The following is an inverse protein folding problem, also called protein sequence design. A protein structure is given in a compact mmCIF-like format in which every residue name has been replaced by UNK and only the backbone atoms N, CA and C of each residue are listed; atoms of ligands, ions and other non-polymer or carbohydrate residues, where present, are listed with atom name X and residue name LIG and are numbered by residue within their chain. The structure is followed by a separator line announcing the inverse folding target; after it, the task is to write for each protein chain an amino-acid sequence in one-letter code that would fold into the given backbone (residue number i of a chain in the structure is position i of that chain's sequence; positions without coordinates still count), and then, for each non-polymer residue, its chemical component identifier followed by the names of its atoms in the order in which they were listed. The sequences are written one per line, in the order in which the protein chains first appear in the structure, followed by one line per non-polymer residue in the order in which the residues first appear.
data_IF_143680533831
#
_entry.id   IF_143680533831
#
_cell.length_a   1.000
_cell.length_b   1.000
_cell.length_c   1.000
_cell.angle_alpha   90.00
_cell.angle_beta   90.00
_cell.angle_gamma   90.00
#
_symmetry.space_group_name_H-M   'P 1'
#
loop_
_entity.id
_entity.type
_entity.pdbx_description
1 polymer ?
#
# COMPACT_ATOMS: atom_id res chain seq x y z
N UNK A 1 -2.68 0.26 20.18
CA UNK A 1 -4.36 0.80 19.83
C UNK A 1 -4.00 -0.39 18.92
N UNK A 2 -4.96 -0.44 17.75
CA UNK A 2 -4.84 -0.97 16.22
C UNK A 2 -5.15 0.38 15.78
N UNK A 3 -4.08 0.27 14.18
CA UNK A 3 -4.74 2.01 14.09
C UNK A 3 -6.30 1.89 13.01
N UNK A 4 -7.08 2.70 12.66
CA UNK A 4 -8.18 2.93 12.06
C UNK A 4 -8.10 3.04 11.05
N UNK A 5 -7.87 1.66 10.24
CA UNK A 5 -8.07 1.43 8.79
C UNK A 5 -9.16 2.38 8.35
N UNK A 6 -8.68 3.01 6.71
CA UNK A 6 -9.59 3.42 6.19
C UNK A 6 -10.48 2.98 5.26
N UNK A 7 -9.78 1.34 4.75
CA UNK A 7 -10.93 0.28 4.34
C UNK A 7 -10.83 -0.92 4.49
N UNK A 8 -12.02 -1.74 4.80
CA UNK A 8 -11.81 -2.89 5.26
C UNK A 8 -10.63 -3.78 4.71
N UNK A 9 -9.94 -3.91 3.27
CA UNK A 9 -9.34 -4.65 3.13
C UNK A 9 -7.75 -4.24 3.52
N UNK A 10 -7.44 -2.88 4.01
CA UNK A 10 -6.27 -2.54 5.14
C UNK A 10 -6.24 -3.63 6.65
N UNK A 11 -7.56 -3.70 6.49
CA UNK A 11 -7.37 -4.44 8.34
C UNK A 11 -7.14 -5.54 8.05
N UNK A 12 -7.36 -6.43 6.62
CA UNK A 12 -7.60 -7.68 6.57
C UNK A 12 -6.04 -8.17 6.11
N UNK A 13 -5.05 -6.73 5.14
CA UNK A 13 -3.92 -7.00 4.96
C UNK A 13 -2.82 -6.50 6.30
N UNK A 14 -3.30 -5.83 7.50
CA UNK A 14 -2.38 -5.82 8.53
C UNK A 14 -2.86 -7.20 9.27
N UNK A 15 -4.00 -7.56 9.14
CA UNK A 15 -4.14 -9.01 9.84
C UNK A 15 -3.11 -10.17 9.14
N UNK A 16 -3.11 -9.81 7.29
CA UNK A 16 -2.01 -11.48 7.47
C UNK A 16 -0.98 -10.81 7.28
N UNK A 17 -0.37 -9.87 7.40
CA UNK A 17 0.95 -9.26 8.07
C UNK A 17 1.21 -10.02 9.18
N UNK A 18 0.66 -9.51 10.57
CA UNK A 18 0.46 -10.19 11.37
C UNK A 18 0.55 -11.78 12.15
N UNK A 19 -0.13 -12.55 11.04
CA UNK A 19 0.05 -13.71 11.07
C UNK A 19 0.93 -14.12 10.44
N UNK A 20 1.47 -13.56 9.30
CA UNK A 20 2.90 -14.35 8.90
C UNK A 20 4.24 -13.54 9.36
N UNK A 21 4.07 -13.00 10.74
CA UNK A 21 4.63 -12.39 11.27
C UNK A 21 5.83 -11.47 10.71
N UNK A 22 5.02 -10.62 9.60
CA UNK A 22 5.74 -9.59 8.78
C UNK A 22 5.45 -8.21 9.64
N UNK A 23 6.49 -7.50 10.45
CA UNK A 23 6.66 -6.20 10.70
C UNK A 23 5.94 -5.18 9.32
N UNK A 24 4.88 -4.27 10.07
CA UNK A 24 4.13 -3.21 9.31
C UNK A 24 3.71 -2.10 9.97
N UNK A 25 3.85 -0.95 9.34
CA UNK A 25 3.46 0.63 10.07
C UNK A 25 2.28 0.52 8.77
N UNK A 26 1.17 1.59 9.90
CA UNK A 26 0.24 2.11 8.48
C UNK A 26 0.33 3.25 8.88
N UNK A 27 0.32 4.07 7.45
CA UNK A 27 0.52 5.13 6.48
C UNK A 27 1.36 6.03 7.35
N UNK A 28 3.06 5.39 7.60
CA UNK A 28 4.03 6.09 8.40
C UNK A 28 4.55 7.62 7.83
N UNK A 29 4.21 7.33 6.60
CA UNK A 29 5.13 8.06 6.09
C UNK A 29 4.48 8.75 4.38
N UNK A 30 4.34 10.15 4.48
CA UNK A 30 3.67 10.92 3.20
C UNK A 30 4.73 11.35 2.59
N UNK A 31 4.37 11.40 1.29
CA UNK A 31 5.51 12.11 0.41
C UNK A 31 5.16 13.21 -0.51
N UNK A 32 6.03 13.90 -0.68
CA UNK A 32 5.63 15.20 -0.84
C UNK A 32 5.95 15.06 -2.74
N UNK A 33 5.24 14.53 -3.56
CA UNK A 33 5.66 14.93 -5.04
C UNK A 33 5.69 15.75 -6.12
N UNK A 34 4.76 16.74 -5.66
CA UNK A 34 5.79 18.14 -6.40
C UNK A 34 5.15 19.35 -5.67
N UNK A 35 5.49 20.85 -6.26
CA UNK A 35 5.60 21.91 -5.29
C UNK A 35 5.63 22.80 -6.47
N UNK A 36 4.46 23.41 -6.13
CA UNK A 36 4.87 25.39 -6.48
C UNK A 36 5.46 26.16 -6.94
N UNK A 37 5.42 27.12 -7.65
CA UNK A 37 7.09 28.40 -7.64
C UNK A 37 6.97 28.81 -6.39
N UNK A 38 6.03 28.64 -5.48
CA UNK A 38 6.19 29.43 -4.45
C UNK A 38 6.78 28.08 -3.15
N UNK A 39 7.09 27.12 -3.66
CA UNK A 39 7.31 25.81 -2.54
C UNK A 39 6.03 25.41 -1.91
N UNK A 40 4.76 25.26 -1.97
CA UNK A 40 3.77 24.94 -1.49
C UNK A 40 3.29 23.38 -1.63
N UNK A 41 3.28 22.57 -1.27
CA UNK A 41 3.00 21.26 -1.61
C UNK A 41 1.91 21.13 -2.63
N UNK A 42 1.75 20.60 -3.83
CA UNK A 42 0.32 20.48 -5.06
C UNK A 42 -0.03 19.63 -4.77
N UNK A 43 0.76 18.41 -4.73
CA UNK A 43 0.68 16.63 -4.73
C UNK A 43 1.68 15.99 -3.83
N UNK A 44 0.91 15.19 -2.55
CA UNK A 44 1.63 14.49 -1.89
C UNK A 44 0.82 12.74 -2.42
N UNK A 45 1.65 11.90 -1.60
CA UNK A 45 0.55 10.65 -1.37
C UNK A 45 1.65 10.18 0.00
N UNK A 46 0.41 9.24 0.44
CA UNK A 46 0.69 8.58 1.44
C UNK A 46 0.22 6.88 1.44
N UNK A 47 1.39 5.95 1.11
CA UNK A 47 1.52 4.54 0.78
C UNK A 47 0.39 4.27 1.90
N UNK A 48 -0.16 3.27 2.25
CA UNK A 48 -1.28 2.55 2.66
C UNK A 48 -0.67 1.77 3.77
N UNK A 49 0.68 1.44 3.66
CA UNK A 49 1.65 0.30 4.84
C UNK A 49 2.98 0.71 4.49
N UNK A 50 4.32 0.61 5.35
CA UNK A 50 5.62 0.08 5.31
C UNK A 50 5.63 -1.08 5.90
N UNK A 51 6.86 -2.13 5.34
CA UNK A 51 7.48 -3.31 5.54
C UNK A 51 8.99 -3.02 6.39
N UNK A 52 9.79 -3.01 7.40
CA UNK A 52 10.51 -2.07 7.60
C UNK A 52 11.59 -3.50 7.51
N UNK A 53 11.42 -4.35 7.50
CA UNK A 53 12.89 -5.82 6.88
C UNK A 53 12.72 -5.75 5.86
N UNK A 54 11.91 -5.41 4.73
CA UNK A 54 11.91 -4.98 3.19
C UNK A 54 12.56 -3.65 2.87
N UNK A 55 12.20 -2.55 3.65
CA UNK A 55 12.44 -0.91 3.37
C UNK A 55 11.48 -0.72 2.10
N UNK A 56 10.38 -1.10 2.02
CA UNK A 56 9.11 -1.16 1.30
C UNK A 56 7.65 -0.66 1.41
N UNK A 57 7.07 0.21 0.54
CA UNK A 57 5.49 0.30 0.57
C UNK A 57 5.28 -0.83 0.17
N UNK A 58 3.98 -0.70 0.57
CA UNK A 58 2.96 -1.46 0.43
C UNK A 58 1.41 -0.38 0.03
N UNK A 59 0.78 -0.11 -1.36
CA UNK A 59 -0.25 -0.02 -1.73
C UNK A 59 -1.16 -0.56 -1.96
N UNK A 60 -2.70 -0.97 -1.27
CA UNK A 60 -3.59 -1.18 -1.01
C UNK A 60 -4.41 -0.56 -2.42
N UNK A 61 -5.10 -1.74 -3.26
CA UNK A 61 -5.58 -1.72 -4.39
C UNK A 61 -7.04 -2.43 -4.43
N UNK A 62 -8.56 -1.70 -4.43
CA UNK A 62 -9.26 -2.81 -4.66
C UNK A 62 -10.33 -2.99 -5.91
N UNK A 63 -9.55 -2.11 -7.05
CA UNK A 63 -9.72 -1.89 -8.16
C UNK A 63 -9.05 -2.53 -8.81
N UNK A 64 -10.18 -3.05 -9.87
CA UNK A 64 -9.27 -4.03 -11.12
C UNK A 64 -8.25 -2.94 -11.72
N UNK A 65 -6.73 -3.50 -12.07
CA UNK A 65 -6.04 -2.90 -13.09
C UNK A 65 -6.06 -1.81 -14.18
N UNK A 66 -7.21 -1.21 -14.32
CA UNK A 66 -7.04 0.37 -14.68
C UNK A 66 -7.37 1.27 -13.34
N UNK A 67 -6.14 1.63 -13.02
CA UNK A 67 -5.41 2.55 -12.21
C UNK A 67 -6.17 3.70 -12.95
N UNK A 68 -6.87 4.49 -12.28
CA UNK A 68 -6.81 5.50 -12.54
C UNK A 68 -5.40 6.60 -12.50
N UNK A 69 -5.58 7.11 -14.19
CA UNK A 69 -4.40 7.77 -14.20
C UNK A 69 -3.61 8.25 -13.46
N UNK A 70 -4.18 9.06 -12.51
CA UNK A 70 -3.70 10.28 -11.51
C UNK A 70 -3.40 8.96 -10.26
N UNK A 71 -3.27 7.60 -10.17
CA UNK A 71 -2.53 6.77 -8.76
C UNK A 71 -1.34 6.16 -9.30
N UNK A 72 -1.66 5.80 -10.66
CA UNK A 72 -0.32 5.77 -11.40
C UNK A 72 0.28 6.41 -11.04
N UNK A 73 0.43 7.63 -11.98
CA UNK A 73 0.93 8.84 -12.41
C UNK A 73 1.93 9.40 -10.77
N UNK A 74 1.30 9.30 -9.23
CA UNK A 74 1.72 9.28 -8.05
C UNK A 74 2.71 8.33 -7.86
N UNK A 75 2.44 7.18 -7.94
CA UNK A 75 3.35 5.97 -8.00
C UNK A 75 4.78 6.06 -8.84
N UNK A 76 4.93 6.57 -9.73
CA UNK A 76 5.46 6.81 -11.02
C UNK A 76 6.70 7.72 -10.13
N UNK A 77 6.15 8.97 -9.29
CA UNK A 77 6.87 9.93 -9.04
C UNK A 77 7.57 9.50 -7.95
N UNK A 78 6.80 8.68 -7.08
CA UNK A 78 6.88 8.08 -5.72
C UNK A 78 8.27 7.38 -6.08
N UNK A 79 8.57 6.37 -6.88
CA UNK A 79 9.52 5.63 -7.57
C UNK A 79 10.84 6.26 -8.10
N UNK A 80 10.52 7.44 -8.93
CA UNK A 80 11.46 8.09 -9.58
C UNK A 80 12.38 8.81 -8.27
N UNK A 81 11.35 9.24 -6.90
CA UNK A 81 12.14 9.55 -5.52
C UNK A 81 13.27 8.57 -5.20
N UNK A 82 13.37 7.14 -5.03
CA UNK A 82 13.83 6.04 -5.04
C UNK A 82 13.26 5.17 -4.09
N UNK A 83 12.09 5.49 -3.98
CA UNK A 83 11.25 4.68 -2.56
C UNK A 83 10.81 3.26 -3.45
N UNK A 84 11.13 2.12 -2.92
CA UNK A 84 10.73 1.06 -3.36
C UNK A 84 9.55 0.98 -2.97
N UNK A 85 8.38 0.62 -3.76
CA UNK A 85 6.42 0.93 -3.45
C UNK A 85 5.97 0.00 -4.71
N UNK A 86 5.40 -1.28 -3.79
CA UNK A 86 4.40 -2.20 -4.63
C UNK A 86 2.83 -1.56 -4.71
N UNK A 87 2.38 -2.59 -5.79
CA UNK A 87 0.64 -2.23 -5.57
C UNK A 87 0.55 -3.35 -5.43
N UNK A 88 -0.40 -3.92 -4.16
CA UNK A 88 -1.45 -5.46 -3.87
C UNK A 88 -2.66 -5.43 -4.46
N UNK A 89 -2.72 -6.14 -5.22
CA UNK A 89 -4.78 -6.50 -5.61
C UNK A 89 -5.24 -7.05 -4.77
N UNK A 90 -6.57 -6.80 -4.19
CA UNK A 90 -7.01 -8.10 -3.31
C UNK A 90 -6.66 -9.45 -3.88
N UNK A 91 -7.11 -9.34 -5.41
CA UNK A 91 -6.84 -10.63 -6.02
C UNK A 91 -5.32 -11.31 -6.08
N UNK A 92 -4.07 -10.29 -6.10
CA UNK A 92 -3.22 -11.24 -5.61
C UNK A 92 -3.17 -11.60 -4.20
N UNK A 93 -3.85 -11.43 -3.63
CA UNK A 93 -4.29 -12.47 -2.15
C UNK A 93 -4.75 -13.28 -2.37
N UNK A 94 -5.45 -13.27 -2.90
CA UNK A 94 -6.53 -14.96 -3.34
C UNK A 94 -5.30 -15.80 -4.29
N UNK A 95 -4.44 -14.95 -5.17
CA UNK A 95 -3.40 -16.33 -5.58
C UNK A 95 -2.44 -16.75 -4.98
N UNK A 96 -2.04 -15.76 -4.01
CA UNK A 96 -1.30 -15.95 -3.02
C UNK A 96 -1.40 -16.73 -1.94
N UNK A 97 -3.15 -17.32 -1.24
CA UNK A 97 -3.15 -17.96 -0.85
C UNK A 97 -3.77 -19.53 -1.52
N UNK A 98 -3.98 -19.58 -3.14
CA UNK A 98 -4.17 -20.19 -3.47
C UNK A 98 -2.46 -21.82 -3.91
N UNK A 99 -1.75 -20.42 -4.37
CA UNK A 99 -0.69 -21.02 -4.74
C UNK A 99 0.77 -21.76 -3.17
N UNK A 100 0.61 -20.49 -2.05
CA UNK A 100 1.25 -20.93 -0.84
C UNK A 100 0.39 -22.00 0.41
N UNK A 101 -0.90 -22.15 0.27
CA UNK A 101 -2.03 -22.93 1.17
C UNK A 101 -2.14 -22.13 2.74
N UNK A 102 -2.08 -20.91 2.56
CA UNK A 102 -2.78 -19.78 3.89
C UNK A 102 -3.83 -19.65 3.82
N UNK A 103 -3.75 -19.81 5.25
CA UNK A 103 -5.18 -19.20 5.63
C UNK A 103 -6.18 -18.15 5.52
N UNK A 104 -6.15 -17.23 4.82
CA UNK A 104 -6.76 -16.09 4.77
C UNK A 104 -8.13 -16.05 4.22
N UNK A 105 -8.93 -15.65 4.68
CA UNK A 105 -10.17 -15.58 4.57
C UNK A 105 -10.54 -13.87 4.02
N UNK A 106 -11.00 -13.68 2.49
CA UNK A 106 -10.91 -12.43 2.76
C UNK A 106 -12.93 -12.11 2.08
N UNK A 107 -13.10 -11.24 3.26
CA UNK A 107 -14.44 -11.05 3.47
C UNK A 107 -14.84 -10.23 2.28
N UNK A 108 -15.82 -10.44 1.63
CA UNK A 108 -16.25 -10.23 0.19
C UNK A 108 -17.04 -9.08 0.38
#
# INVERSE_FOLDING_TARGET
MRPDFAHPVERELARIFDELGIPWEYEPTTFVLERDAEGRVVEAFTPDFYLPDQDMYVEVTTMRQKLTNRKNQKLRKLREQGVLVTVLYRRDFQRLRERHGLPFEIAA
#
